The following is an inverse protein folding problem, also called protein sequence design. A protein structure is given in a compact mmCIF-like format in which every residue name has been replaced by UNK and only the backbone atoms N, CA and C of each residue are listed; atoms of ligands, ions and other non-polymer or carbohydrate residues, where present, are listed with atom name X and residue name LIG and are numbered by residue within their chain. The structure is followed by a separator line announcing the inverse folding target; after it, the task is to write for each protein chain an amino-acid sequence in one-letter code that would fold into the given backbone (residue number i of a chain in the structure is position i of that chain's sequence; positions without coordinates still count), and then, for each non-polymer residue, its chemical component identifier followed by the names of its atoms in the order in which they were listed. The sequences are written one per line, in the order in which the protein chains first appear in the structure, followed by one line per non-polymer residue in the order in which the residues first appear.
data_IF_362502473503
#
_entry.id   IF_362502473503
#
_cell.length_a   1.000
_cell.length_b   1.000
_cell.length_c   1.000
_cell.angle_alpha   90.00
_cell.angle_beta   90.00
_cell.angle_gamma   90.00
#
_symmetry.space_group_name_H-M   'P 1'
#
loop_
_entity.id
_entity.type
_entity.pdbx_description
1 polymer ?
#
# COMPACT_ATOMS: atom_id res chain seq x y z
N UNK A 1 -48.75 -36.01 51.91
CA UNK A 1 -48.94 -36.81 50.50
C UNK A 1 -47.92 -37.04 49.62
N UNK A 2 -47.45 -38.07 48.61
CA UNK A 2 -46.46 -38.28 48.43
C UNK A 2 -47.17 -38.71 46.47
N UNK A 3 -46.04 -37.78 46.51
CA UNK A 3 -46.10 -37.88 44.46
C UNK A 3 -46.09 -39.07 44.19
N UNK A 4 -47.02 -39.17 43.17
CA UNK A 4 -47.47 -40.72 42.30
C UNK A 4 -46.34 -40.45 41.01
N UNK A 5 -46.12 -41.54 40.32
CA UNK A 5 -45.37 -41.89 39.35
C UNK A 5 -46.42 -40.58 37.97
N UNK A 6 -47.44 -40.73 37.89
CA UNK A 6 -48.06 -40.13 37.23
C UNK A 6 -47.69 -38.33 37.15
N UNK A 7 -47.74 -37.77 38.57
CA UNK A 7 -47.52 -36.70 38.49
C UNK A 7 -46.02 -36.23 37.96
N UNK A 8 -45.35 -37.13 38.43
CA UNK A 8 -44.24 -37.34 38.19
C UNK A 8 -43.30 -37.00 37.01
N UNK A 9 -44.33 -37.86 36.06
CA UNK A 9 -43.84 -37.79 34.52
C UNK A 9 -44.76 -36.30 33.96
N UNK A 10 -45.77 -35.91 34.68
CA UNK A 10 -46.38 -34.47 34.21
C UNK A 10 -45.45 -33.76 34.28
N UNK A 11 -44.95 -33.44 35.79
CA UNK A 11 -43.49 -32.18 36.10
C UNK A 11 -42.24 -32.42 35.20
N UNK A 12 -42.15 -33.71 34.45
CA UNK A 12 -41.05 -34.17 33.67
C UNK A 12 -41.41 -33.57 32.56
N UNK A 13 -42.73 -34.02 32.04
CA UNK A 13 -42.88 -33.51 30.95
C UNK A 13 -43.30 -31.83 30.77
N UNK A 14 -43.52 -31.35 31.85
CA UNK A 14 -43.85 -29.62 31.71
C UNK A 14 -41.98 -29.27 31.73
N UNK A 15 -41.21 -29.73 32.72
CA UNK A 15 -40.06 -29.36 32.68
C UNK A 15 -39.29 -29.56 31.14
N UNK A 16 -39.28 -30.48 30.18
CA UNK A 16 -39.28 -30.62 29.16
C UNK A 16 -39.75 -29.13 27.78
N UNK A 17 -41.28 -29.20 28.48
CA UNK A 17 -41.79 -28.55 27.25
C UNK A 17 -40.98 -26.97 27.67
N UNK A 18 -40.73 -26.50 28.75
CA UNK A 18 -40.46 -25.45 29.19
C UNK A 18 -38.77 -25.09 28.71
N UNK A 19 -38.16 -26.58 28.77
CA UNK A 19 -36.72 -26.31 28.47
C UNK A 19 -36.55 -26.21 26.92
N UNK A 20 -37.35 -26.82 25.90
CA UNK A 20 -36.97 -27.25 24.85
C UNK A 20 -37.01 -25.60 24.35
N UNK A 21 -37.76 -24.79 24.28
CA UNK A 21 -37.21 -23.43 23.54
C UNK A 21 -36.19 -22.76 24.12
N UNK A 22 -35.82 -23.14 25.54
CA UNK A 22 -34.40 -22.75 25.96
C UNK A 22 -32.91 -23.44 25.14
N UNK A 23 -33.25 -24.72 25.25
CA UNK A 23 -32.36 -25.60 24.02
C UNK A 23 -32.25 -24.76 22.92
N UNK A 24 -33.64 -24.61 22.02
CA UNK A 24 -33.32 -24.36 20.41
C UNK A 24 -32.57 -23.06 20.94
N UNK A 25 -33.06 -22.21 21.51
CA UNK A 25 -32.46 -20.57 21.93
C UNK A 25 -30.87 -21.28 22.11
N UNK A 26 -30.27 -21.99 22.79
CA UNK A 26 -28.88 -21.89 23.02
C UNK A 26 -28.11 -23.01 22.23
N UNK A 27 -28.65 -23.63 20.98
CA UNK A 27 -28.69 -24.48 19.91
C UNK A 27 -28.13 -23.25 18.81
N UNK A 28 -28.57 -22.14 18.80
CA UNK A 28 -28.95 -20.91 17.64
C UNK A 28 -27.70 -20.30 18.29
N UNK A 29 -27.75 -20.37 19.28
CA UNK A 29 -26.27 -19.22 19.95
C UNK A 29 -25.30 -19.78 20.13
N UNK A 30 -24.90 -20.89 19.83
CA UNK A 30 -23.36 -21.88 19.72
C UNK A 30 -23.05 -21.95 18.15
N UNK A 31 -24.50 -21.73 17.05
CA UNK A 31 -24.28 -21.70 15.75
C UNK A 31 -23.98 -20.24 15.45
N UNK A 32 -24.20 -19.38 15.96
CA UNK A 32 -24.03 -18.01 16.02
C UNK A 32 -22.67 -17.59 16.45
N UNK A 33 -22.28 -18.34 17.24
CA UNK A 33 -20.78 -18.03 17.74
C UNK A 33 -19.82 -18.87 17.22
N UNK A 34 -20.08 -20.06 16.67
CA UNK A 34 -19.74 -20.80 15.37
C UNK A 34 -19.12 -19.44 14.08
N UNK A 35 -20.04 -18.98 13.62
CA UNK A 35 -20.37 -17.83 12.54
C UNK A 35 -19.32 -16.75 12.94
N UNK A 36 -19.36 -16.41 14.40
CA UNK A 36 -18.32 -15.36 14.68
C UNK A 36 -16.83 -15.57 14.37
N UNK A 37 -16.50 -17.12 15.29
CA UNK A 37 -15.36 -17.56 15.29
C UNK A 37 -15.15 -17.58 14.11
N UNK A 38 -15.91 -18.10 12.73
CA UNK A 38 -15.25 -18.01 11.52
C UNK A 38 -15.10 -16.77 10.49
N UNK A 39 -15.68 -15.72 10.99
CA UNK A 39 -15.77 -14.49 10.88
C UNK A 39 -14.39 -13.73 11.01
N UNK A 40 -14.26 -13.77 12.49
CA UNK A 40 -13.12 -13.67 13.29
C UNK A 40 -11.66 -13.99 12.92
N UNK A 41 -12.08 -15.87 12.41
CA UNK A 41 -10.67 -15.89 11.37
C UNK A 41 -10.23 -15.70 9.95
N UNK A 42 -11.05 -15.21 9.23
CA UNK A 42 -11.06 -14.47 8.14
C UNK A 42 -10.85 -13.18 8.17
N UNK A 43 -11.06 -12.26 9.30
CA UNK A 43 -10.64 -10.89 9.23
C UNK A 43 -9.56 -10.70 10.10
N UNK A 44 -8.66 -11.93 10.68
CA UNK A 44 -7.56 -12.31 11.36
C UNK A 44 -6.31 -12.71 9.86
N UNK A 45 -7.43 -13.31 8.97
CA UNK A 45 -6.03 -13.71 7.62
C UNK A 45 -6.34 -12.19 6.84
N UNK A 46 -7.57 -11.45 6.99
CA UNK A 46 -7.47 -10.05 6.30
C UNK A 46 -6.19 -9.48 6.71
N UNK A 47 -6.53 -9.27 8.38
CA UNK A 47 -5.53 -7.91 8.48
C UNK A 47 -4.00 -8.31 8.58
N UNK A 48 -3.60 -9.94 8.48
CA UNK A 48 -2.28 -10.21 7.99
C UNK A 48 -1.46 -9.77 6.81
N UNK A 49 -2.66 -10.12 5.85
CA UNK A 49 -2.99 -9.71 4.19
C UNK A 49 -2.49 -8.23 4.13
N UNK A 50 -3.25 -7.40 5.07
CA UNK A 50 -2.97 -5.89 5.01
C UNK A 50 -1.50 -5.63 5.36
N UNK A 51 -0.85 -6.08 6.64
CA UNK A 51 0.00 -6.16 7.10
C UNK A 51 1.09 -6.34 5.86
N UNK A 52 1.42 -7.18 5.18
CA UNK A 52 2.23 -8.01 4.39
C UNK A 52 2.43 -6.65 3.35
N UNK A 53 1.00 -5.94 2.92
CA UNK A 53 0.46 -5.15 1.84
C UNK A 53 1.68 -3.59 2.53
N UNK A 54 1.57 -3.03 3.91
CA UNK A 54 1.67 -2.22 4.50
C UNK A 54 3.12 -2.34 4.25
N UNK A 55 3.98 -3.67 4.18
CA UNK A 55 5.55 -3.54 4.88
C UNK A 55 6.01 -3.73 3.23
N UNK A 56 5.40 -3.98 1.94
CA UNK A 56 5.69 -3.76 0.89
C UNK A 56 5.83 -2.27 0.51
N UNK A 57 3.94 -1.44 0.67
CA UNK A 57 4.08 -0.74 0.27
C UNK A 57 5.47 0.46 0.94
N UNK A 58 5.92 0.15 2.42
CA UNK A 58 6.98 0.65 2.81
C UNK A 58 8.04 0.57 1.92
N UNK A 59 8.65 -0.43 1.50
CA UNK A 59 10.01 -1.08 1.19
C UNK A 59 9.58 -0.24 -0.30
N UNK A 60 8.49 -0.59 -0.93
CA UNK A 60 8.70 0.20 -2.37
C UNK A 60 7.99 2.18 -2.29
N UNK A 61 7.90 2.52 -1.40
CA UNK A 61 8.17 4.32 -1.11
C UNK A 61 9.59 4.70 -0.50
N UNK A 62 10.20 3.39 -0.15
CA UNK A 62 11.73 3.77 0.52
C UNK A 62 12.08 3.66 -0.78
N UNK A 63 12.61 2.94 -2.02
CA UNK A 63 12.61 3.02 -3.12
C UNK A 63 12.85 3.45 -4.10
N UNK A 64 11.27 4.25 -3.95
CA UNK A 64 11.06 5.48 -4.70
C UNK A 64 11.59 6.88 -4.37
N UNK A 65 11.61 6.79 -3.30
CA UNK A 65 12.64 7.94 -2.56
C UNK A 65 13.88 7.94 -2.64
N UNK A 66 14.68 6.77 -2.76
CA UNK A 66 15.76 6.35 -3.27
C UNK A 66 16.00 6.71 -4.88
N UNK A 67 15.44 6.27 -5.55
CA UNK A 67 15.05 6.50 -7.14
C UNK A 67 14.61 8.08 -7.23
N UNK A 68 13.53 8.65 -6.60
CA UNK A 68 13.75 10.07 -6.83
C UNK A 68 15.02 11.22 -6.48
N UNK A 69 15.61 10.50 -5.07
CA UNK A 69 16.98 11.15 -5.10
C UNK A 69 18.59 11.02 -6.26
N UNK A 70 18.71 10.23 -6.90
CA UNK A 70 19.15 9.86 -7.90
C UNK A 70 18.77 10.47 -9.51
N UNK A 71 17.60 10.49 -9.62
CA UNK A 71 16.94 11.32 -10.71
C UNK A 71 17.58 12.91 -10.09
N UNK A 72 17.04 13.27 -9.26
CA UNK A 72 17.35 14.49 -8.61
C UNK A 72 19.09 15.26 -9.17
N UNK A 73 19.81 14.30 -8.82
CA UNK A 73 21.00 14.19 -8.81
C UNK A 73 21.37 14.47 -10.52
N UNK A 74 21.25 13.26 -11.08
CA UNK A 74 21.40 12.91 -12.78
C UNK A 74 20.56 14.30 -13.46
N UNK A 75 19.58 14.72 -12.81
CA UNK A 75 19.17 16.00 -13.61
C UNK A 75 20.02 16.94 -13.32
N UNK A 76 20.69 17.50 -12.15
CA UNK A 76 21.65 18.40 -12.04
C UNK A 76 22.68 18.38 -12.72
N UNK A 77 22.83 17.12 -12.86
CA UNK A 77 24.59 16.81 -13.54
C UNK A 77 23.96 16.78 -15.28
N UNK A 78 23.31 16.76 -15.55
CA UNK A 78 22.78 17.04 -17.10
C UNK A 78 22.43 18.22 -17.13
N UNK A 79 22.12 19.39 -16.48
CA UNK A 79 21.17 20.64 -15.97
C UNK A 79 23.08 21.24 -15.97
N UNK A 80 24.06 20.96 -15.49
CA UNK A 80 25.42 21.65 -15.59
C UNK A 80 26.17 21.21 -16.76
N UNK A 81 25.99 19.92 -17.53
CA UNK A 81 26.25 19.61 -18.38
C UNK A 81 25.82 20.60 -20.15
N UNK A 82 24.83 20.62 -19.75
CA UNK A 82 24.06 21.55 -20.56
C UNK A 82 24.13 23.05 -20.60
N UNK A 83 24.74 23.55 -19.70
CA UNK A 83 24.93 24.84 -19.22
C UNK A 83 26.92 24.85 -19.65
N UNK A 84 27.53 23.93 -19.07
CA UNK A 84 28.96 24.14 -19.84
C UNK A 84 28.66 23.72 -21.50
N UNK A 85 28.13 23.11 -21.92
CA UNK A 85 27.93 23.07 -23.38
C UNK A 85 27.17 24.11 -24.08
N UNK A 86 26.49 24.93 -23.40
CA UNK A 86 25.79 26.31 -24.05
C UNK A 86 27.35 27.41 -23.92
N UNK A 87 28.14 27.34 -22.91
CA UNK A 87 29.13 28.26 -22.82
C UNK A 87 29.99 27.78 -23.94
N UNK A 88 30.23 26.65 -23.99
CA UNK A 88 31.38 26.28 -24.77
C UNK A 88 30.94 26.61 -26.19
N UNK A 89 30.02 26.27 -26.83
CA UNK A 89 29.28 26.78 -27.92
C UNK A 89 28.76 28.32 -28.52
N UNK A 90 28.79 29.02 -27.15
CA UNK A 90 29.22 30.82 -26.93
C UNK A 90 30.42 31.54 -27.54
N UNK A 91 31.90 30.24 -26.61
CA UNK A 91 32.82 30.59 -26.91
C UNK A 91 33.41 30.12 -28.65
N UNK A 92 32.58 29.07 -28.83
CA UNK A 92 33.22 28.65 -30.59
C UNK A 92 32.54 29.50 -31.41
N UNK A 93 31.57 29.94 -31.10
CA UNK A 93 30.64 30.78 -31.58
C UNK A 93 31.46 32.51 -31.96
N UNK A 94 31.82 32.44 -30.64
CA UNK A 94 32.80 34.18 -30.42
C UNK A 94 34.08 33.67 -31.73
N UNK A 95 34.62 32.53 -31.56
CA UNK A 95 35.85 33.11 -32.02
C UNK A 95 35.73 32.27 -33.74
N UNK A 96 34.85 31.66 -34.07
CA UNK A 96 34.49 31.49 -35.46
C UNK A 96 34.22 32.66 -35.88
N UNK A 97 33.62 34.02 -34.97
CA UNK A 97 32.93 34.82 -35.60
C UNK A 97 34.34 35.87 -35.48
N UNK A 98 35.19 36.00 -34.62
CA UNK A 98 36.45 36.38 -34.66
C UNK A 98 37.65 36.51 -35.32
N UNK A 99 37.56 35.02 -36.01
CA UNK A 99 38.13 34.69 -37.01
C UNK A 99 37.72 34.59 -38.61
N UNK A 100 36.58 34.57 -38.70
CA UNK A 100 35.76 35.15 -39.40
C UNK A 100 36.46 36.72 -40.00
N UNK A 101 36.45 37.60 -39.08
CA UNK A 101 36.79 38.94 -39.14
C UNK A 101 38.23 38.81 -39.66
N UNK A 102 39.03 38.33 -38.68
CA UNK A 102 40.56 38.98 -39.00
C UNK A 102 40.86 37.89 -40.49
N UNK A 103 40.06 36.93 -41.01
CA UNK A 103 40.46 36.48 -42.38
C UNK A 103 39.85 37.74 -43.25
N UNK A 104 38.57 38.45 -43.05
CA UNK A 104 37.96 39.54 -44.23
C UNK A 104 38.82 40.13 -44.18
N UNK A 105 39.61 40.82 -42.94
CA UNK A 105 40.88 41.61 -42.72
C UNK A 105 41.98 41.35 -43.73
N UNK A 106 42.31 40.32 -43.68
CA UNK A 106 43.82 39.85 -44.23
C UNK A 106 43.04 39.85 -45.98
N UNK A 107 42.24 39.57 -46.17
CA UNK A 107 41.69 39.20 -48.05
C UNK A 107 41.93 40.59 -48.39
N UNK A 108 41.13 41.91 -47.47
CA UNK A 108 41.39 43.28 -47.91
C UNK A 108 42.81 44.22 -47.50
N UNK A 109 43.69 43.37 -46.81
CA UNK A 109 44.82 43.98 -46.65
C UNK A 109 45.73 43.70 -48.16
N UNK A 110 46.47 44.75 -49.25
CA UNK A 110 47.27 44.38 -49.79
C UNK A 110 48.61 43.73 -49.95
#
# INVERSE_FOLDING_TARGET
MALTNEDLQAIAALMDSRLEPINNRLDNMDNRFDKMDSRLDKMDGRLDNMDNRFDRLESEISALKTGQRELKKEVREIKDKVNDTYDLALDAWGQSTENRYWLEKKVEMP
#
